data_IF_733347566960
#
_entry.id   IF_733347566960
#
_cell.length_a   1.000
_cell.length_b   1.000
_cell.length_c   1.000
_cell.angle_alpha   90.00
_cell.angle_beta   90.00
_cell.angle_gamma   90.00
#
_symmetry.space_group_name_H-M   'P 1'
#
loop_
_entity.id
_entity.type
_entity.pdbx_description
1 polymer ?
#
# COMPACT_ATOMS: atom_id res chain seq x y z
N UNK A 1 -7.91 1.42 -17.90
CA UNK A 1 -7.37 0.58 -18.59
C UNK A 1 -7.18 0.40 -20.09
N UNK A 2 -8.08 0.47 -20.62
CA UNK A 2 -8.24 0.08 -22.00
C UNK A 2 -6.86 0.22 -23.23
N UNK A 3 -5.97 1.58 -22.55
CA UNK A 3 -4.72 1.51 -23.26
C UNK A 3 -3.69 0.44 -23.24
N UNK A 4 -3.64 -0.17 -21.81
CA UNK A 4 -2.71 -0.74 -21.47
C UNK A 4 -3.00 -2.27 -21.76
N UNK A 5 -2.16 -3.52 -21.87
CA UNK A 5 -1.98 -4.78 -21.95
C UNK A 5 -2.11 -5.49 -21.25
N UNK A 6 -2.67 -6.82 -20.79
CA UNK A 6 -2.72 -7.80 -19.67
C UNK A 6 -1.44 -8.40 -19.71
N UNK A 7 -0.84 -9.05 -19.00
CA UNK A 7 0.24 -9.91 -19.69
C UNK A 7 0.64 -11.02 -17.78
N UNK A 8 1.46 -12.08 -17.97
CA UNK A 8 1.20 -12.66 -16.87
C UNK A 8 3.24 -13.20 -16.67
N UNK A 9 3.65 -12.91 -15.66
CA UNK A 9 5.26 -13.62 -15.94
C UNK A 9 4.92 -14.80 -14.56
N UNK A 10 5.51 -16.06 -15.11
CA UNK A 10 5.66 -17.32 -13.46
C UNK A 10 7.27 -17.24 -13.39
N UNK A 11 7.20 -16.88 -12.20
CA UNK A 11 8.54 -17.27 -11.48
C UNK A 11 9.20 -18.43 -11.00
N UNK A 12 10.48 -18.04 -11.02
CA UNK A 12 11.44 -19.36 -10.61
C UNK A 12 10.79 -20.27 -9.16
N UNK A 13 10.22 -20.19 -8.66
CA UNK A 13 9.25 -20.67 -7.43
C UNK A 13 7.78 -21.46 -7.93
N UNK A 14 7.29 -21.21 -9.66
CA UNK A 14 5.98 -21.73 -9.84
C UNK A 14 4.96 -20.58 -9.44
N UNK A 15 5.16 -19.32 -8.82
CA UNK A 15 3.76 -18.51 -8.47
C UNK A 15 3.89 -17.28 -9.97
N UNK A 16 3.03 -16.69 -10.11
CA UNK A 16 2.41 -16.04 -11.31
C UNK A 16 1.89 -14.64 -10.56
N UNK A 17 2.76 -13.78 -11.40
CA UNK A 17 2.56 -12.33 -11.01
C UNK A 17 1.82 -11.94 -12.51
N UNK A 18 0.20 -11.21 -12.72
CA UNK A 18 -0.15 -10.86 -13.83
C UNK A 18 -0.02 -9.30 -13.61
N UNK A 19 -0.12 -8.90 -14.65
CA UNK A 19 0.95 -7.23 -14.53
C UNK A 19 -0.32 -6.27 -16.08
N UNK A 20 -0.40 -5.39 -15.82
CA UNK A 20 -0.83 -4.31 -17.10
C UNK A 20 0.51 -3.85 -17.04
N UNK A 21 0.58 -3.61 -18.45
CA UNK A 21 1.51 -2.71 -19.06
C UNK A 21 1.25 -1.53 -20.31
N UNK A 22 1.70 -0.52 -20.09
CA UNK A 22 1.94 0.16 -21.47
C UNK A 22 2.88 1.57 -21.74
N UNK A 23 2.19 2.39 -22.70
CA UNK A 23 3.05 3.53 -22.86
C UNK A 23 4.29 3.08 -23.98
N UNK A 24 5.51 4.11 -23.96
CA UNK A 24 6.61 4.07 -24.96
C UNK A 24 7.53 2.46 -24.52
N UNK A 25 8.05 1.31 -24.93
CA UNK A 25 8.49 0.76 -24.60
C UNK A 25 9.98 0.86 -24.15
N UNK A 26 10.55 1.97 -24.74
CA UNK A 26 12.01 2.26 -24.68
C UNK A 26 11.95 3.83 -23.65
N UNK A 27 10.80 3.87 -23.37
CA UNK A 27 10.31 5.18 -22.35
C UNK A 27 10.88 4.36 -20.84
N UNK A 28 11.20 5.49 -19.64
CA UNK A 28 11.42 5.16 -18.26
C UNK A 28 10.78 4.54 -18.15
N UNK A 29 10.85 3.31 -17.14
CA UNK A 29 9.80 2.06 -16.52
C UNK A 29 9.82 3.06 -15.37
N UNK A 30 8.31 3.35 -15.26
CA UNK A 30 7.76 3.55 -13.97
C UNK A 30 6.82 1.98 -13.59
N UNK A 31 6.79 1.91 -12.32
CA UNK A 31 6.50 0.15 -11.90
C UNK A 31 5.01 1.00 -10.28
N UNK A 32 4.14 0.91 -10.98
CA UNK A 32 3.27 1.07 -9.20
C UNK A 32 2.41 -0.10 -9.19
N UNK A 33 3.02 0.27 -7.64
CA UNK A 33 2.28 -0.94 -6.77
C UNK A 33 1.44 -0.48 -5.43
N UNK A 34 0.65 -1.71 -5.98
CA UNK A 34 -0.84 -1.26 -4.97
C UNK A 34 -0.35 -1.97 -3.67
N UNK A 35 -1.50 -1.77 -2.61
CA UNK A 35 -1.44 -2.85 -1.37
C UNK A 35 -2.83 -3.05 -1.16
N UNK A 36 -2.99 -3.18 0.15
CA UNK A 36 -4.50 -3.81 0.81
C UNK A 36 -5.56 -3.06 0.81
N UNK A 37 -6.88 -3.37 0.94
CA UNK A 37 -7.07 -4.48 -0.27
C UNK A 37 -7.23 -4.27 -1.89
N UNK A 38 -6.09 -4.28 -2.56
CA UNK A 38 -6.15 -3.48 -3.89
C UNK A 38 -6.18 -4.17 -4.56
N UNK A 39 -5.79 -3.73 -6.00
CA UNK A 39 -5.33 -3.78 -7.02
C UNK A 39 -4.52 -2.80 -8.62
N UNK A 40 -3.62 -3.61 -9.54
CA UNK A 40 -3.17 -2.58 -10.37
C UNK A 40 -4.16 -1.67 -10.46
N UNK A 41 -5.51 -1.82 -10.82
CA UNK A 41 -6.30 -0.91 -11.24
C UNK A 41 -6.85 0.56 -10.60
N UNK A 42 -6.38 0.34 -8.71
CA UNK A 42 -6.65 1.87 -8.53
C UNK A 42 -5.56 2.55 -9.18
N UNK A 43 -4.62 2.44 -10.15
CA UNK A 43 -3.66 3.30 -10.53
C UNK A 43 -4.09 3.83 -11.97
N UNK A 44 -5.36 3.63 -12.01
CA UNK A 44 -5.59 3.36 -13.63
C UNK A 44 -5.53 5.09 -14.20
N UNK A 45 -5.99 6.28 -13.08
CA UNK A 45 -5.51 7.26 -13.34
C UNK A 45 -4.38 7.59 -14.28
N UNK A 46 -3.54 7.11 -12.66
CA UNK A 46 -2.00 7.22 -13.30
C UNK A 46 -1.23 7.01 -14.41
N UNK A 47 -1.88 5.45 -14.42
CA UNK A 47 -1.62 4.81 -15.49
C UNK A 47 -2.04 4.68 -17.23
N UNK A 48 -3.19 5.20 -17.27
CA UNK A 48 -3.38 6.30 -18.17
C UNK A 48 -2.58 7.41 -18.89
N UNK A 49 -2.51 8.37 -17.97
CA UNK A 49 -1.91 9.68 -18.25
C UNK A 49 -0.59 9.09 -18.59
N UNK A 50 0.52 8.86 -17.74
CA UNK A 50 1.73 8.00 -17.78
C UNK A 50 1.91 7.24 -19.37
N UNK A 51 0.96 6.53 -19.32
CA UNK A 51 0.83 6.12 -20.95
C UNK A 51 1.14 6.88 -21.81
N UNK A 52 0.64 8.04 -22.12
CA UNK A 52 0.49 8.86 -22.94
C UNK A 52 1.80 9.79 -23.34
N UNK A 53 2.39 9.39 -22.44
CA UNK A 53 4.23 10.20 -21.84
C UNK A 53 4.93 9.33 -22.90
N UNK A 54 6.16 10.12 -22.40
CA UNK A 54 7.57 9.05 -22.91
C UNK A 54 8.25 7.77 -21.63
N UNK A 55 6.83 7.82 -21.12
CA UNK A 55 6.97 6.60 -19.96
C UNK A 55 6.69 5.08 -20.32
N UNK A 56 7.64 4.10 -20.03
CA UNK A 56 7.09 2.21 -20.03
C UNK A 56 6.45 2.33 -18.73
N UNK A 57 4.99 2.57 -18.42
CA UNK A 57 4.07 1.88 -17.55
C UNK A 57 3.67 0.66 -16.90
N UNK A 58 3.89 0.30 -15.78
CA UNK A 58 3.74 -1.11 -15.17
C UNK A 58 3.26 -1.07 -13.91
N UNK A 59 1.78 -2.01 -14.46
CA UNK A 59 1.43 -2.32 -13.04
C UNK A 59 0.98 -3.66 -12.53
N UNK A 60 1.71 -4.37 -11.73
CA UNK A 60 1.28 -5.90 -11.13
C UNK A 60 0.19 -6.14 -10.17
N UNK A 61 -0.94 -6.82 -10.63
CA UNK A 61 -1.30 -7.27 -8.93
C UNK A 61 -0.68 -8.06 -8.40
N UNK A 62 -0.64 -7.54 -6.82
CA UNK A 62 0.32 -7.77 -6.13
C UNK A 62 -0.04 -9.86 -5.80
N UNK A 63 1.15 -10.44 -4.95
CA UNK A 63 0.85 -11.69 -4.15
C UNK A 63 -0.82 -11.54 -3.04
N UNK A 64 -1.22 -12.87 -3.95
CA UNK A 64 -2.65 -12.47 -3.15
C UNK A 64 -4.16 -12.00 -3.63
N UNK A 65 -3.60 -11.20 -4.88
CA UNK A 65 -4.87 -10.01 -5.63
C UNK A 65 -4.83 -10.71 -6.99
N UNK A 66 -5.83 -9.88 -7.20
CA UNK A 66 -6.40 -9.65 -9.35
C UNK A 66 -6.25 -11.35 -9.73
N UNK A 67 -5.80 -11.59 -10.75
CA UNK A 67 -4.99 -12.79 -11.15
C UNK A 67 -3.74 -13.29 -11.10
N UNK A 68 -3.41 -12.50 -9.94
CA UNK A 68 -1.55 -13.08 -9.51
C UNK A 68 -1.85 -14.36 -8.51
N UNK A 69 -0.76 -15.20 -8.43
CA UNK A 69 -0.80 -16.31 -7.07
C UNK A 69 -1.23 -15.79 -5.94
N UNK A 70 -2.21 -16.77 -5.32
CA UNK A 70 -2.29 -16.80 -3.68
C UNK A 70 -2.24 -17.68 -3.37
N UNK A 71 -1.14 -18.24 -2.57
CA UNK A 71 -0.61 -19.50 -2.15
C UNK A 71 -1.01 -18.88 -0.26
N UNK A 72 -1.76 -20.39 0.42
CA UNK A 72 -1.91 -20.65 1.61
C UNK A 72 -1.49 -20.57 2.78
N UNK A 73 -0.20 -20.47 2.28
CA UNK A 73 1.20 -20.19 3.23
C UNK A 73 1.49 -18.50 3.68
N UNK A 74 1.14 -17.66 5.38
CA UNK A 74 1.30 -17.06 5.37
C UNK A 74 3.08 -16.16 5.40
N UNK A 75 4.13 -17.00 5.79
CA UNK A 75 4.86 -16.99 5.09
C UNK A 75 5.72 -16.40 3.72
N UNK A 76 4.73 -16.99 2.72
CA UNK A 76 4.52 -16.45 1.42
C UNK A 76 4.19 -15.01 1.14
N UNK A 77 4.21 -14.36 2.35
CA UNK A 77 3.85 -12.94 2.15
C UNK A 77 4.67 -12.13 2.96
N UNK A 78 5.95 -12.85 3.20
CA UNK A 78 6.64 -11.86 4.38
C UNK A 78 7.75 -11.45 2.92
N UNK A 79 8.20 -9.97 3.56
CA UNK A 79 8.88 -9.18 2.37
C UNK A 79 10.21 -9.69 2.13
N UNK A 80 11.12 -11.17 2.95
CA UNK A 80 12.06 -11.72 2.44
C UNK A 80 11.66 -12.65 0.98
N UNK A 81 10.28 -13.02 1.21
CA UNK A 81 9.84 -13.72 0.14
C UNK A 81 9.54 -12.74 -1.28
N UNK A 82 8.93 -11.68 -0.90
CA UNK A 82 8.18 -10.73 -1.91
C UNK A 82 9.27 -9.92 -2.29
N UNK A 83 9.68 -9.38 -1.87
CA UNK A 83 11.51 -8.43 -2.40
C UNK A 83 12.31 -9.51 -3.26
N UNK A 84 12.71 -10.51 -3.16
CA UNK A 84 13.03 -11.40 -4.29
C UNK A 84 12.62 -11.32 -5.64
N UNK A 85 11.42 -11.63 -5.36
CA UNK A 85 9.87 -12.19 -6.49
C UNK A 85 9.88 -10.35 -7.07
N UNK A 86 10.24 -9.29 -6.59
CA UNK A 86 10.01 -7.81 -7.32
C UNK A 86 11.35 -7.77 -8.24
N UNK A 87 12.89 -8.28 -7.46
CA UNK A 87 13.98 -8.41 -7.95
C UNK A 87 13.71 -9.21 -9.23
N UNK A 88 13.24 -10.51 -9.63
CA UNK A 88 13.20 -11.15 -10.34
C UNK A 88 11.81 -10.87 -11.72
N UNK A 89 10.84 -9.99 -11.15
CA UNK A 89 10.04 -9.58 -11.83
C UNK A 89 10.95 -8.36 -12.70
N UNK A 90 11.65 -7.30 -11.96
CA UNK A 90 12.23 -6.39 -13.05
C UNK A 90 12.91 -7.09 -13.99
N UNK A 91 13.63 -7.87 -13.52
CA UNK A 91 14.71 -9.06 -14.50
C UNK A 91 13.89 -9.36 -15.80
N UNK A 92 13.11 -10.31 -15.60
CA UNK A 92 12.25 -11.12 -16.23
C UNK A 92 11.07 -9.67 -17.61
N UNK A 93 11.35 -8.62 -17.04
CA UNK A 93 10.93 -7.53 -18.12
C UNK A 93 11.97 -6.58 -18.52
N UNK A 94 13.79 -7.24 -18.69
CA UNK A 94 14.76 -6.83 -18.65
C UNK A 94 14.82 -4.78 -17.93
N UNK A 95 14.14 -4.73 -16.96
CA UNK A 95 14.21 -3.26 -15.92
C UNK A 95 15.71 -3.41 -15.63
N UNK A 96 16.40 -2.48 -15.73
CA UNK A 96 17.75 -2.58 -15.06
C UNK A 96 17.70 -1.68 -13.44
N UNK A 97 16.63 -0.70 -13.64
CA UNK A 97 16.60 0.56 -12.89
C UNK A 97 14.95 1.09 -13.55
N UNK A 98 14.24 1.49 -12.39
CA UNK A 98 12.76 1.86 -12.91
C UNK A 98 12.72 3.08 -11.65
N UNK A 99 11.65 3.95 -11.81
CA UNK A 99 11.30 4.31 -10.48
C UNK A 99 9.83 3.74 -10.08
N UNK A 100 9.78 3.39 -8.90
CA UNK A 100 8.39 2.78 -8.19
C UNK A 100 8.10 3.46 -7.38
N UNK A 101 6.74 3.40 -7.97
CA UNK A 101 5.68 4.35 -7.09
C UNK A 101 4.66 3.10 -6.60
N UNK A 102 4.40 3.67 -4.88
CA UNK A 102 3.31 2.81 -4.26
C UNK A 102 3.22 3.54 -3.49
N UNK A 103 1.72 2.39 -2.87
CA UNK A 103 1.02 2.92 -2.09
C UNK A 103 0.31 1.88 -1.20
N UNK A 104 0.05 2.37 0.25
CA UNK A 104 -0.13 1.25 1.41
C UNK A 104 0.72 0.16 1.48
N UNK A 105 0.83 -1.08 1.68
CA UNK A 105 1.29 -2.07 1.38
C UNK A 105 2.18 -2.53 0.64
N UNK A 106 1.51 -1.84 -0.39
CA UNK A 106 2.88 -1.69 -1.66
C UNK A 106 4.28 -0.76 -1.37
N UNK A 107 3.94 0.13 -0.87
CA UNK A 107 5.19 1.13 0.09
C UNK A 107 5.77 0.36 1.00
N UNK A 108 5.09 -0.86 2.18
CA UNK A 108 6.01 -1.82 3.02
C UNK A 108 6.97 -3.02 1.32
N UNK A 109 6.36 -3.41 0.77
CA UNK A 109 7.11 -3.98 -0.37
C UNK A 109 8.52 -3.21 -1.27
N UNK A 110 8.08 -1.85 -1.20
CA UNK A 110 8.92 -1.14 -1.90
C UNK A 110 9.88 -0.26 -1.07
N UNK A 111 9.76 -0.26 0.23
CA UNK A 111 10.67 0.19 1.23
C UNK A 111 11.64 -1.31 1.51
N UNK A 112 11.45 -2.03 1.80
CA UNK A 112 12.34 -3.51 1.89
C UNK A 112 12.88 -3.51 0.41
N UNK A 113 13.02 -3.42 -0.96
CA UNK A 113 13.23 -3.23 -1.94
C UNK A 113 14.30 -2.40 -1.89
N UNK A 114 13.82 -1.29 -1.46
CA UNK A 114 14.62 -0.31 -1.68
C UNK A 114 16.28 -0.28 -0.41
N UNK A 115 15.81 -0.50 0.51
CA UNK A 115 16.85 -1.14 1.70
C UNK A 115 17.23 -2.27 0.74
N UNK A 116 16.94 -3.13 0.23
CA UNK A 116 17.91 -4.36 -0.08
C UNK A 116 18.26 -4.41 -1.62
N UNK A 117 17.63 -3.36 -2.60
CA UNK A 117 18.19 -3.70 -4.03
C UNK A 117 18.01 -2.01 -3.88
N UNK A 118 19.36 -1.07 -3.99
CA UNK A 118 19.07 0.38 -4.42
C UNK A 118 19.25 0.73 -5.70
N UNK A 119 20.39 -0.55 -6.15
CA UNK A 119 20.85 -0.39 -7.66
C UNK A 119 19.28 -0.56 -8.32
N UNK A 120 18.14 -0.45 -8.30
CA UNK A 120 17.00 -1.14 -9.15
C UNK A 120 16.70 0.17 -9.21
N UNK A 121 16.92 1.37 -8.12
CA UNK A 121 16.28 2.74 -8.30
C UNK A 121 16.59 3.39 -9.17
N UNK A 122 15.74 4.18 -9.93
CA UNK A 122 15.78 5.67 -10.76
C UNK A 122 15.39 6.63 -9.22
N UNK A 123 14.39 6.13 -8.86
CA UNK A 123 13.49 7.08 -7.85
C UNK A 123 12.38 6.29 -6.57
N UNK A 124 12.33 6.25 -6.12
CA UNK A 124 10.68 6.41 -4.98
C UNK A 124 10.11 7.01 -5.23
N UNK A 125 8.00 6.68 -5.36
CA UNK A 125 7.34 7.70 -4.95
C UNK A 125 6.24 6.96 -4.00
N UNK A 126 6.27 7.17 -3.18
CA UNK A 126 5.68 6.37 -1.66
C UNK A 126 4.45 7.73 -1.63
N UNK A 127 2.91 6.66 -1.72
CA UNK A 127 1.31 7.58 -1.32
C UNK A 127 1.26 7.19 0.15
N UNK A 128 0.79 7.61 0.95
CA UNK A 128 0.02 7.56 2.51
C UNK A 128 1.00 6.80 3.00
N UNK A 129 2.01 5.91 3.04
CA UNK A 129 2.96 5.08 3.57
C UNK A 129 3.56 5.38 3.27
N UNK A 130 4.88 6.13 4.71
CA UNK A 130 5.78 6.53 5.09
C UNK A 130 7.54 5.54 4.61
N UNK A 131 8.35 5.75 4.22
CA UNK A 131 9.57 5.11 3.96
C UNK A 131 9.64 4.38 5.84
N UNK A 132 10.63 3.39 6.23
CA UNK A 132 10.45 3.20 7.43
C UNK A 132 9.81 3.04 8.32
N UNK A 133 8.32 2.21 7.83
CA UNK A 133 7.08 1.88 8.53
C UNK A 133 7.01 0.79 8.63
N UNK A 134 5.38 0.22 8.27
CA UNK A 134 4.98 -1.13 7.82
C UNK A 134 6.11 -1.99 7.74
N UNK A 135 6.85 -1.64 7.12
CA UNK A 135 8.27 -3.15 6.91
C UNK A 135 8.98 -3.30 8.10
N UNK A 136 9.19 -2.47 9.20
CA UNK A 136 9.91 -2.36 10.36
C UNK A 136 8.86 -3.06 11.40
N UNK A 137 8.00 -3.61 10.84
CA UNK A 137 6.79 -4.37 12.08
C UNK A 137 5.67 -3.46 12.74
N UNK A 138 5.00 -4.32 13.49
CA UNK A 138 4.31 -3.26 14.52
C UNK A 138 4.54 -2.76 15.55
N UNK A 139 5.55 -3.24 16.63
CA UNK A 139 5.87 -3.08 17.56
C UNK A 139 6.63 -1.42 17.09
N UNK A 140 7.26 -0.84 16.02
CA UNK A 140 7.89 -0.04 15.40
C UNK A 140 7.21 1.13 15.05
N UNK A 141 5.95 0.60 14.59
CA UNK A 141 4.62 1.62 14.23
C UNK A 141 3.85 2.13 15.28
N UNK A 142 4.05 1.22 16.72
CA UNK A 142 3.61 1.51 18.23
C UNK A 142 3.58 2.43 18.85
N UNK A 143 5.58 2.55 18.36
CA UNK A 143 6.47 3.43 18.82
C UNK A 143 6.40 4.45 18.41
N UNK A 144 5.96 4.97 16.89
CA UNK A 144 5.69 6.41 16.60
C UNK A 144 4.32 7.02 16.85
N UNK A 145 3.37 5.91 17.09
CA UNK A 145 2.00 6.71 17.70
C UNK A 145 2.57 7.78 18.23
N UNK A 146 1.64 8.91 18.19
CA UNK A 146 1.29 10.21 18.43
C UNK A 146 -0.01 9.91 19.74
N UNK A 147 0.97 10.08 20.89
CA UNK A 147 0.17 9.58 22.23
C UNK A 147 -0.73 11.00 22.87
N UNK A 148 -0.74 12.23 21.69
CA UNK A 148 -1.56 12.90 22.33
C UNK A 148 -2.85 12.96 21.61
N UNK A 149 -2.75 11.87 20.77
CA UNK A 149 -3.99 11.81 19.74
C UNK A 149 -4.62 10.48 20.29
N UNK A 150 -3.58 9.33 20.72
CA UNK A 150 -3.68 7.97 21.10
C UNK A 150 -3.50 7.84 22.65
N UNK A 151 -3.46 8.17 23.63
CA UNK A 151 -3.00 8.00 25.34
C UNK A 151 -2.70 7.02 25.43
N UNK A 152 -1.97 6.31 25.99
CA UNK A 152 -1.72 4.71 25.86
C UNK A 152 -2.37 4.05 26.83
N UNK A 153 -2.89 4.63 27.97
CA UNK A 153 -3.85 4.24 29.08
C UNK A 153 -5.18 3.65 28.28
N UNK A 154 -5.74 4.53 27.24
CA UNK A 154 -7.02 3.98 26.51
C UNK A 154 -6.80 3.08 25.04
N UNK A 155 -5.70 3.82 24.56
CA UNK A 155 -5.16 2.99 23.11
C UNK A 155 -3.84 2.69 22.89
N UNK A 156 -3.85 1.42 23.93
CA UNK A 156 -1.97 0.55 23.40
C UNK A 156 -1.33 0.57 21.98
N UNK A 157 -2.23 0.18 21.43
CA UNK A 157 -1.66 0.03 20.19
C UNK A 157 -2.20 1.37 18.98
N UNK A 158 -2.35 2.18 19.39
CA UNK A 158 -2.88 3.23 18.72
C UNK A 158 -3.68 3.01 18.03
N UNK A 159 -3.51 3.30 16.49
CA UNK A 159 -4.25 3.41 15.00
C UNK A 159 -4.09 2.34 14.82
N UNK A 160 -3.23 1.17 15.59
CA UNK A 160 -2.48 0.31 14.73
C UNK A 160 -3.20 -1.19 15.15
N UNK A 161 -4.42 -0.47 16.11
CA UNK A 161 -4.62 -2.08 16.99
C UNK A 161 -5.54 -3.34 16.19
N UNK A 162 -5.64 -2.56 14.50
CA UNK A 162 -6.16 -3.43 13.71
C UNK A 162 -5.59 -5.02 13.24
N UNK A 163 -4.21 -4.40 13.14
CA UNK A 163 -3.12 -5.33 12.66
C UNK A 163 -3.02 -6.22 14.00
N UNK A 164 -2.95 -5.76 15.15
CA UNK A 164 -2.71 -6.84 16.76
C UNK A 164 -3.65 -7.72 16.66
N UNK A 165 -4.78 -6.88 16.11
CA UNK A 165 -6.04 -7.38 16.22
C UNK A 165 -6.29 -9.37 14.85
N UNK A 166 -5.63 -9.06 13.63
CA UNK A 166 -4.99 -9.57 12.56
C UNK A 166 -4.18 -11.20 13.48
N UNK A 167 -3.36 -10.24 14.04
CA UNK A 167 -2.26 -11.50 14.73
C UNK A 167 -2.97 -12.29 15.43
N UNK A 168 -3.97 -11.85 16.34
CA UNK A 168 -4.55 -12.70 17.41
C UNK A 168 -6.05 -13.24 17.15
N UNK A 169 -7.07 -12.82 15.79
CA UNK A 169 -7.92 -13.08 15.84
C UNK A 169 -7.63 -13.23 14.17
N UNK A 170 -6.62 -13.96 13.37
CA UNK A 170 -6.74 -14.05 11.88
C UNK A 170 -8.13 -14.47 11.16
N UNK A 171 -8.35 -15.84 11.69
CA UNK A 171 -9.50 -16.58 11.45
C UNK A 171 -11.00 -15.88 11.24
N UNK A 172 -11.26 -15.03 12.72
CA UNK A 172 -12.41 -14.15 12.90
C UNK A 172 -12.72 -13.02 11.91
N UNK A 173 -11.09 -12.06 11.87
CA UNK A 173 -11.08 -11.13 11.11
C UNK A 173 -11.66 -11.38 9.45
N UNK A 174 -10.91 -12.29 8.99
CA UNK A 174 -11.23 -12.83 8.07
C UNK A 174 -12.68 -13.06 7.31
N UNK A 175 -13.51 -13.76 8.46
CA UNK A 175 -14.44 -14.31 8.24
C UNK A 175 -15.68 -12.70 8.08
N UNK A 176 -15.30 -11.80 9.36
CA UNK A 176 -15.87 -10.50 8.87
C UNK A 176 -15.66 -9.93 7.68
N UNK A 177 -14.40 -10.04 6.63
CA UNK A 177 -14.84 -9.47 5.67
C UNK A 177 -15.10 -10.43 4.53
N UNK A 178 -15.25 -11.78 4.77
CA UNK A 178 -15.58 -12.44 3.69
C UNK A 178 -17.20 -12.50 3.96
N UNK A 179 -18.37 -12.65 5.21
CA UNK A 179 -19.47 -12.94 4.85
C UNK A 179 -19.66 -11.59 4.56
N UNK A 180 -18.97 -10.37 4.22
CA UNK A 180 -19.95 -9.32 3.76
C UNK A 180 -19.02 -8.56 2.78
N UNK A 181 -18.42 -8.98 1.81
CA UNK A 181 -17.60 -8.71 0.65
C UNK A 181 -17.80 -7.07 0.34
N UNK A 182 -19.36 -7.38 -0.60
CA UNK A 182 -19.89 -6.34 -1.21
C UNK A 182 -19.70 -4.85 -0.72
N UNK A 183 -20.39 -4.76 0.57
CA UNK A 183 -20.98 -3.88 1.98
C UNK A 183 -19.42 -3.36 2.12
N UNK A 184 -18.41 -4.41 2.82
CA UNK A 184 -17.44 -4.01 3.00
C UNK A 184 -16.42 -2.71 2.26
N UNK A 185 -16.43 -3.56 0.82
CA UNK A 185 -15.17 -2.96 -0.13
C UNK A 185 -15.99 -1.87 0.08
N UNK A 186 -17.31 -1.42 -0.41
CA UNK A 186 -17.54 0.03 -0.65
C UNK A 186 -17.15 1.12 0.66
N UNK A 187 -17.74 0.07 1.92
CA UNK A 187 -17.12 1.12 3.34
C UNK A 187 -15.55 1.29 3.34
N UNK A 188 -14.99 0.19 3.10
CA UNK A 188 -13.53 0.79 3.00
C UNK A 188 -13.28 2.04 2.13
N UNK A 189 -13.37 2.20 0.88
CA UNK A 189 -13.10 3.36 -0.02
C UNK A 189 -14.28 4.45 -0.51
N UNK A 190 -14.57 4.64 0.94
CA UNK A 190 -15.48 6.33 1.28
C UNK A 190 -14.06 6.99 1.11
N UNK A 191 -15.05 8.33 0.90
CA UNK A 191 -14.15 9.38 0.82
C UNK A 191 -13.71 9.76 2.54
N UNK A 192 -13.00 10.56 2.39
CA UNK A 192 -12.34 11.27 3.82
C UNK A 192 -13.19 11.87 4.64
N UNK A 193 -13.22 12.09 5.64
CA UNK A 193 -14.31 12.86 6.54
C UNK A 193 -12.93 13.92 7.38
N UNK A 194 -12.88 15.28 6.72
CA UNK A 194 -12.15 16.58 7.33
C UNK A 194 -12.49 16.71 8.81
N UNK A 195 -13.88 16.33 9.33
CA UNK A 195 -13.76 16.27 10.92
C UNK A 195 -13.57 15.09 11.59
N UNK A 196 -12.88 14.55 11.18
CA UNK A 196 -12.18 13.44 11.64
C UNK A 196 -10.34 13.58 11.94
N UNK A 197 -10.26 14.58 11.55
CA UNK A 197 -8.29 14.92 11.52
C UNK A 197 -8.68 15.17 13.09
N UNK A 198 -7.24 14.90 13.63
CA UNK A 198 -6.59 15.13 14.66
C UNK A 198 -7.44 14.11 15.87
N UNK A 199 -8.51 13.09 15.52
CA UNK A 199 -9.00 12.67 16.59
C UNK A 199 -8.87 11.05 16.63
N UNK A 200 -8.59 10.18 17.34
CA UNK A 200 -8.79 9.32 17.13
C UNK A 200 -9.40 8.16 16.16
N UNK A 201 -8.80 7.34 15.67
CA UNK A 201 -9.03 6.48 14.17
C UNK A 201 -9.99 5.30 14.70
N UNK A 202 -11.35 4.91 14.18
CA UNK A 202 -11.96 3.28 13.95
C UNK A 202 -11.17 2.55 14.20
N UNK A 203 -9.90 2.51 13.75
CA UNK A 203 -8.98 1.38 13.83
C UNK A 203 -8.30 1.00 14.78
N UNK A 204 -8.51 1.82 15.91
CA UNK A 204 -7.81 2.11 17.37
C UNK A 204 -8.51 1.17 18.08
N UNK A 205 -9.87 0.61 18.12
CA UNK A 205 -11.16 0.33 18.58
C UNK A 205 -11.27 -1.20 18.08
N UNK A 206 -10.65 -1.83 17.02
CA UNK A 206 -10.65 -2.41 16.33
C UNK A 206 -10.18 -3.64 17.87
N UNK A 207 -9.47 -3.96 18.37
CA UNK A 207 -9.20 -5.12 19.65
C UNK A 207 -10.34 -4.50 20.59
N UNK A 208 -10.72 -3.78 21.08
CA UNK A 208 -11.61 -3.41 22.23
C UNK A 208 -13.63 -3.81 21.50
N UNK A 209 -13.34 -3.48 20.27
CA UNK A 209 -15.02 -3.62 19.92
C UNK A 209 -14.38 -4.99 19.26
N UNK A 210 -13.88 -6.26 19.58
CA UNK A 210 -13.62 -7.40 19.28
C UNK A 210 -13.88 -7.63 17.77
N UNK A 211 -13.02 -6.93 17.00
CA UNK A 211 -13.31 -6.86 15.48
C UNK A 211 -13.27 -5.88 14.83
N UNK A 212 -13.22 -5.31 13.18
CA UNK A 212 -13.37 -4.43 12.58
C UNK A 212 -14.69 -3.86 12.50
N UNK A 213 -15.73 -4.55 12.30
CA UNK A 213 -16.88 -4.11 12.45
C UNK A 213 -18.14 -4.72 13.23
N UNK A 214 -17.54 -4.41 14.14
CA UNK A 214 -18.22 -5.12 15.91
C UNK A 214 -18.60 -3.52 16.44
N UNK A 215 -19.29 -4.12 17.76
CA UNK A 215 -19.27 -3.39 19.32
C UNK A 215 -19.39 -4.59 20.27
N UNK A 216 -18.31 -4.42 21.19
CA UNK A 216 -18.49 -5.80 22.26
C UNK A 216 -18.55 -6.87 21.61
N UNK A 217 -17.99 -7.06 20.34
CA UNK A 217 -18.26 -8.58 19.98
C UNK A 217 -19.26 -8.59 19.26
N UNK A 218 -19.77 -7.93 18.49
CA UNK A 218 -21.29 -7.77 18.12
C UNK A 218 -21.77 -7.34 16.91
N UNK A 219 -21.33 -7.87 15.66
CA UNK A 219 -21.58 -7.24 14.90
C UNK A 219 -22.59 -6.12 14.22
N UNK A 220 -22.13 -4.92 13.76
CA UNK A 220 -22.91 -3.91 13.65
C UNK A 220 -23.65 -3.79 12.29
N UNK A 221 -24.78 -3.65 12.64
CA UNK A 221 -25.39 -3.12 10.94
C UNK A 221 -24.10 -2.02 10.23
N UNK A 222 -24.45 -2.27 9.07
CA UNK A 222 -23.18 -1.49 8.31
C UNK A 222 -24.31 -0.97 7.41
N UNK A 223 -24.68 0.37 7.21
CA UNK A 223 -25.30 1.01 5.78
C UNK A 223 -24.74 0.87 4.45
N UNK A 224 -25.70 0.48 3.87
CA UNK A 224 -25.49 0.32 2.19
C UNK A 224 -24.64 1.08 1.98
N UNK A 225 -24.09 1.47 1.81
CA UNK A 225 -23.46 2.79 0.57
C UNK A 225 -23.48 3.03 -0.85
N UNK A 226 -24.31 3.82 -1.70
CA UNK A 226 -24.17 3.49 -2.92
C UNK A 226 -23.11 3.89 -3.41
N UNK A 227 -22.91 3.40 -4.90
CA UNK A 227 -21.18 3.32 -5.03
C UNK A 227 -20.69 4.52 -5.30
N UNK A 228 -21.85 5.64 -6.07
CA UNK A 228 -21.36 7.17 -6.22
C UNK A 228 -20.95 7.64 -5.03
N UNK A 229 -21.42 7.46 -3.63
CA UNK A 229 -20.73 8.43 -2.76
C UNK A 229 -19.14 7.67 -2.28
N UNK A 230 -18.40 6.56 -3.00
CA UNK A 230 -16.90 5.53 -2.86
C UNK A 230 -16.51 6.63 -3.64
N UNK A 231 -14.93 6.16 -3.26
CA UNK A 231 -14.11 5.84 -4.57
C UNK A 231 -14.12 5.41 -5.78
N UNK A 232 -14.64 4.71 -5.86
CA UNK A 232 -15.26 3.33 -6.58
C UNK A 232 -15.57 3.21 -8.04
N UNK A 233 -15.66 3.12 -9.08
CA UNK A 233 -16.29 3.11 -10.68
C UNK A 233 -16.73 1.87 -10.22
N UNK A 234 -17.50 1.20 -11.33
CA UNK A 234 -18.30 0.13 -11.39
C UNK A 234 -17.24 -1.05 -11.86
N UNK A 235 -16.40 -0.39 -12.89
CA UNK A 235 -15.37 -1.65 -12.94
C UNK A 235 -14.36 -2.13 -11.37
N UNK A 236 -13.99 -0.85 -11.12
CA UNK A 236 -12.37 -1.26 -10.21
C UNK A 236 -13.28 -2.02 -9.24
N UNK A 237 -14.84 -1.46 -8.82
CA UNK A 237 -15.70 -2.11 -7.84
C UNK A 237 -15.75 -3.72 -8.61
N UNK A 238 -16.26 -3.92 -9.67
CA UNK A 238 -16.61 -5.28 -9.77
C UNK A 238 -15.36 -6.16 -9.74
N UNK A 239 -14.13 -5.63 -10.18
CA UNK A 239 -12.81 -6.31 -10.42
C UNK A 239 -12.36 -7.00 -8.85
N UNK A 240 -12.63 -5.89 -7.83
CA UNK A 240 -12.27 -5.73 -6.37
C UNK A 240 -12.99 -7.63 -5.83
N UNK A 241 -14.52 -7.19 -5.76
CA UNK A 241 -15.41 -7.88 -5.12
C UNK A 241 -14.78 -9.75 -6.16
N UNK A 242 -14.76 -9.58 -7.27
CA UNK A 242 -13.94 -10.53 -8.11
C UNK A 242 -12.60 -11.55 -7.62
N UNK A 243 -12.10 -10.17 -7.63
CA UNK A 243 -10.57 -10.99 -6.95
C UNK A 243 -10.71 -11.63 -5.18
N UNK A 244 -11.82 -10.61 -4.22
CA UNK A 244 -11.85 -11.42 -2.98
C UNK A 244 -12.93 -12.22 -3.42
N UNK A 245 -13.55 -12.93 -3.56
CA UNK A 245 -14.75 -14.09 -3.90
C UNK A 245 -13.40 -15.64 -4.34
N UNK A 246 -12.43 -14.84 -5.62
CA UNK A 246 -11.52 -15.66 -6.00
C UNK A 246 -10.63 -16.49 -4.54
N UNK A 247 -10.17 -15.48 -3.57
CA UNK A 247 -8.81 -15.79 -3.14
C UNK A 247 -9.28 -15.70 -1.88
N UNK A 248 -10.48 -15.17 -1.04
CA UNK A 248 -10.82 -15.11 0.14
C UNK A 248 -9.90 -13.89 0.81
N UNK A 249 -10.17 -13.69 2.06
CA UNK A 249 -9.34 -12.89 2.63
C UNK A 249 -7.96 -13.27 3.52
N UNK A 250 -7.98 -14.48 3.52
CA UNK A 250 -6.26 -14.88 3.82
C UNK A 250 -5.22 -14.07 3.21
N UNK A 251 -5.33 -13.98 1.64
CA UNK A 251 -4.17 -13.25 1.06
C UNK A 251 -3.81 -11.97 1.51
N UNK A 252 -4.99 -11.22 1.71
CA UNK A 252 -4.87 -9.64 2.24
C UNK A 252 -3.82 -9.69 3.74
N UNK A 253 -4.71 -10.46 4.36
CA UNK A 253 -4.82 -10.95 5.75
C UNK A 253 -2.89 -11.48 6.50
N UNK A 254 -2.64 -11.69 5.06
CA UNK A 254 -1.48 -12.57 5.43
C UNK A 254 -0.29 -11.41 5.48
N UNK A 255 -0.53 -10.32 4.24
CA UNK A 255 0.54 -9.85 4.84
C UNK A 255 1.18 -8.80 6.16
N UNK A 256 -0.07 -8.88 7.10
CA UNK A 256 -0.32 -8.15 8.31
C UNK A 256 0.49 -9.09 9.30
N UNK A 257 1.27 -11.14 8.80
CA UNK A 257 1.11 -11.53 9.99
C UNK A 257 2.59 -11.98 9.36
N UNK A 258 3.56 -10.87 8.97
CA UNK A 258 5.14 -11.52 9.39
C UNK A 258 5.65 -10.59 9.60
N UNK A 259 5.06 -9.46 10.58
CA UNK A 259 5.76 -8.53 11.66
C UNK A 259 7.15 -9.11 12.08
N UNK A 260 7.55 -9.82 12.53
CA UNK A 260 9.00 -10.31 13.51
C UNK A 260 9.62 -11.09 12.34
N UNK A 261 9.29 -11.88 11.05
CA UNK A 261 9.95 -12.23 10.06
C UNK A 261 10.77 -10.95 9.07
N UNK A 262 9.78 -9.74 8.85
CA UNK A 262 10.08 -9.09 8.39
C UNK A 262 11.21 -7.99 8.94
N UNK A 263 10.75 -7.55 10.44
CA UNK A 263 11.89 -7.33 11.25
C UNK A 263 13.02 -8.01 11.50
N UNK A 264 13.33 -9.11 11.20
CA UNK A 264 14.35 -9.95 11.14
C UNK A 264 15.21 -9.52 9.65
N UNK A 265 14.78 -10.01 8.56
CA UNK A 265 14.94 -9.45 7.38
C UNK A 265 15.58 -7.81 6.99
N UNK A 266 14.92 -6.61 7.85
CA UNK A 266 15.13 -5.80 7.59
C UNK A 266 16.56 -5.48 8.66
N UNK A 267 17.06 -6.56 9.03
CA UNK A 267 18.51 -6.49 9.51
C UNK A 267 19.62 -6.68 8.35
N UNK A 268 19.68 -7.10 7.54
CA UNK A 268 20.50 -7.33 6.41
C UNK A 268 20.23 -6.31 5.36
N UNK A 269 19.77 -5.06 5.45
CA UNK A 269 19.71 -4.07 4.29
C UNK A 269 20.86 -3.18 4.56
N UNK A 270 21.09 -2.87 2.90
CA UNK A 270 22.23 -2.39 2.58
C UNK A 270 22.07 -0.92 3.31
N UNK A 271 24.10 -0.71 3.33
CA UNK A 271 23.82 1.09 3.61
C UNK A 271 22.61 1.42 4.98
N UNK A 272 22.48 0.26 5.87
CA UNK A 272 21.51 0.38 7.20
C UNK A 272 20.19 1.02 6.87
N UNK A 273 19.84 0.86 5.85
CA UNK A 273 18.63 1.62 5.14
C UNK A 273 18.43 2.75 4.67
N UNK A 274 19.53 3.53 4.38
CA UNK A 274 20.00 4.69 3.62
C UNK A 274 19.68 5.13 2.73
N UNK A 275 18.49 5.68 1.66
CA UNK A 275 18.76 5.80 0.20
C UNK A 275 19.08 7.13 0.13
N UNK A 276 20.13 6.90 -1.45
CA UNK A 276 20.58 8.06 -1.53
C UNK A 276 20.08 8.25 -2.96
N UNK A 277 19.55 7.82 -3.60
CA UNK A 277 18.41 8.43 -4.43
C UNK A 277 17.14 8.98 -4.76
N UNK A 278 16.51 10.15 -5.32
CA UNK A 278 15.14 10.80 -5.22
C UNK A 278 14.00 9.74 -4.36
N UNK A 279 13.61 11.12 -3.53
CA UNK A 279 12.30 10.10 -3.04
C UNK A 279 11.28 11.29 -3.19
N UNK A 280 10.26 10.98 -3.70
CA UNK A 280 8.71 11.90 -3.62
C UNK A 280 8.19 10.76 -1.97
N UNK A 281 7.16 11.74 -0.92
CA UNK A 281 6.65 11.36 0.11
C UNK A 281 5.60 12.00 -0.47
N UNK A 282 4.16 11.44 -0.98
CA UNK A 282 2.85 12.02 -0.82
C UNK A 282 2.40 11.85 0.54
N UNK A 283 2.05 12.58 1.40
CA UNK A 283 1.04 12.87 2.71
C UNK A 283 -0.02 12.63 2.24
N UNK A 284 -1.00 11.71 2.37
CA UNK A 284 -2.30 11.98 2.89
C UNK A 284 -2.90 12.41 3.92
N UNK A 285 -3.24 13.87 4.10
CA UNK A 285 -3.28 14.52 5.30
C UNK A 285 -4.65 14.00 6.16
N UNK A 286 -5.15 13.64 5.96
CA UNK A 286 -7.00 12.64 6.31
C UNK A 286 -7.05 11.19 6.36
N UNK A 287 -5.51 11.06 5.67
CA UNK A 287 -5.67 9.22 6.11
C UNK A 287 -5.54 8.73 7.89
N UNK A 288 -6.42 8.28 8.36
CA UNK A 288 -6.88 7.89 9.65
C UNK A 288 -5.76 6.67 10.16
N UNK A 289 -4.59 6.30 9.53
CA UNK A 289 -3.74 5.51 10.07
C UNK A 289 -2.41 6.05 9.74
N UNK A 290 -2.30 5.90 8.37
CA UNK A 290 -0.76 6.27 8.03
C UNK A 290 0.16 7.78 7.98
N UNK A 291 -1.05 8.72 8.18
CA UNK A 291 -0.66 10.08 7.73
C UNK A 291 0.34 11.02 8.84
N UNK A 292 1.46 11.01 7.54
CA UNK A 292 2.91 11.48 8.87
C UNK A 292 2.59 12.88 9.32
N UNK A 293 1.32 13.86 9.00
CA UNK A 293 0.87 15.10 9.41
C UNK A 293 0.07 14.87 11.02
N UNK A 294 -0.29 13.53 11.11
CA UNK A 294 -1.02 13.02 12.17
C UNK A 294 0.13 12.35 13.40
N UNK A 295 0.89 11.85 12.63
CA UNK A 295 2.31 11.01 13.36
C UNK A 295 3.51 11.51 12.79
N UNK A 296 4.27 12.75 13.21
CA UNK A 296 5.42 13.05 12.84
C UNK A 296 6.57 12.79 12.72
N UNK A 297 6.46 11.41 13.87
CA UNK A 297 7.70 10.50 13.97
C UNK A 297 8.09 9.68 12.23
N UNK A 298 7.01 9.71 11.51
CA UNK A 298 7.23 9.07 10.18
C UNK A 298 8.37 10.13 9.33
N UNK A 299 7.72 11.67 9.80
CA UNK A 299 8.56 12.65 8.61
C UNK A 299 9.77 12.67 9.25
N UNK A 300 10.06 12.59 10.69
CA UNK A 300 11.64 12.73 11.43
C UNK A 300 12.64 11.41 10.76
N UNK A 301 12.01 10.31 10.70
CA UNK A 301 12.27 9.07 10.11
C UNK A 301 12.81 9.01 8.55
N UNK A 302 11.98 9.66 8.00
CA UNK A 302 12.29 9.82 6.76
C UNK A 302 13.18 10.78 6.11
N UNK A 303 13.28 11.87 7.22
CA UNK A 303 14.48 12.94 6.78
C UNK A 303 15.72 12.51 7.57
N UNK A 304 16.32 11.38 8.23
CA UNK A 304 16.87 10.75 8.62
C UNK A 304 17.78 10.03 7.53
N UNK A 305 16.74 9.05 7.06
CA UNK A 305 17.13 7.76 6.27
C UNK A 305 17.17 8.26 4.85
N UNK A 306 16.74 9.15 4.31
CA UNK A 306 16.48 9.69 2.87
C UNK A 306 16.77 11.08 2.35
N UNK A 307 18.38 11.03 1.86
CA UNK A 307 18.88 11.86 1.37
C UNK A 307 18.54 13.21 0.96
N UNK A 308 17.51 12.89 -0.74
CA UNK A 308 17.13 13.52 -1.30
C UNK A 308 15.47 13.36 -1.17
N UNK A 309 14.98 14.00 -0.05
CA UNK A 309 13.11 13.69 0.04
C UNK A 309 12.67 15.27 -0.32
N UNK A 310 11.50 14.77 -1.41
CA UNK A 310 10.51 15.78 -1.47
C UNK A 310 9.17 15.12 -0.79
N UNK A 311 8.62 16.26 -0.14
CA UNK A 311 7.92 16.02 0.70
C UNK A 311 6.41 16.95 0.05
N UNK A 312 5.44 16.11 -0.10
CA UNK A 312 4.35 16.91 -0.86
C UNK A 312 2.94 16.50 -0.14
N UNK A 313 1.96 17.20 0.59
CA UNK A 313 0.76 17.11 1.28
C UNK A 313 -0.36 17.00 0.62
N UNK A 314 -1.45 16.10 0.52
CA UNK A 314 -2.47 16.11 -0.47
C UNK A 314 -3.53 16.32 0.48
N UNK A 315 -4.32 16.67 0.52
CA UNK A 315 -5.98 17.07 1.25
C UNK A 315 -6.81 15.94 0.90
N UNK A 316 -6.41 14.43 1.15
CA UNK A 316 -7.03 13.20 0.80
C UNK A 316 -6.86 12.34 2.14
N UNK A 317 -8.05 11.68 1.82
CA UNK A 317 -7.70 10.07 2.49
C UNK A 317 -7.01 9.45 2.41
N UNK A 318 -7.50 8.15 2.94
CA UNK A 318 -6.21 6.48 2.75
C UNK A 318 -5.84 6.61 0.94
N UNK A 319 -7.03 6.33 0.06
CA UNK A 319 -6.95 6.30 -1.27
C UNK A 319 -6.46 7.73 -1.98
N UNK A 320 -5.30 8.16 -1.85
CA UNK A 320 -5.29 9.65 -2.38
C UNK A 320 -4.50 9.35 -3.91
N UNK A 321 -4.44 8.33 -4.31
CA UNK A 321 -4.23 8.05 -6.32
C UNK A 321 -5.54 7.72 -6.80
N UNK A 322 -6.56 7.30 -5.71
CA UNK A 322 -7.96 7.69 -6.39
C UNK A 322 -9.20 8.78 -5.80
N UNK A 323 -8.97 9.40 -4.93
CA UNK A 323 -9.77 10.44 -4.34
C UNK A 323 -9.01 11.84 -5.17
N UNK A 324 -7.70 11.78 -4.82
CA UNK A 324 -7.26 13.25 -5.51
C UNK A 324 -6.18 12.81 -6.87
N UNK A 325 -6.81 12.30 -7.74
CA UNK A 325 -5.93 11.83 -8.89
C UNK A 325 -4.77 12.77 -10.04
N UNK A 326 -5.69 14.28 -9.92
CA UNK A 326 -4.84 15.10 -11.00
C UNK A 326 -3.35 15.42 -9.94
N UNK A 327 -4.07 15.80 -8.15
CA UNK A 327 -2.92 16.47 -7.55
C UNK A 327 -1.83 15.41 -7.18
N UNK A 328 -2.18 13.87 -7.22
CA UNK A 328 -1.16 13.29 -7.49
C UNK A 328 -0.20 13.35 -9.00
N UNK A 329 -0.64 13.11 -9.77
CA UNK A 329 -0.03 13.19 -11.47
C UNK A 329 0.50 14.42 -11.09
N UNK A 330 0.14 15.30 -10.91
CA UNK A 330 0.92 16.81 -10.64
C UNK A 330 2.08 16.81 -10.01
N UNK A 331 2.24 16.19 -9.16
CA UNK A 331 3.08 16.18 -7.79
C UNK A 331 3.98 15.12 -8.89
N UNK A 332 4.20 13.71 -8.85
CA UNK A 332 4.76 13.05 -9.41
C UNK A 332 5.36 13.08 -10.98
N UNK A 333 4.74 13.94 -11.76
CA UNK A 333 5.39 14.81 -13.06
C UNK A 333 5.94 15.85 -12.79
N UNK A 334 5.72 17.27 -11.61
CA UNK A 334 6.65 17.91 -11.41
C UNK A 334 8.26 17.36 -10.76
N UNK A 335 7.85 15.86 -10.09
CA UNK A 335 8.52 15.45 -9.32
C UNK A 335 9.83 14.49 -10.26
N UNK A 336 9.21 13.78 -11.17
CA UNK A 336 10.07 13.12 -11.92
C UNK A 336 10.82 14.77 -12.89
N UNK A 337 10.23 15.28 -13.44
CA UNK A 337 11.01 16.50 -14.47
C UNK A 337 12.42 16.58 -13.63
N UNK A 338 12.13 17.45 -12.15
CA UNK A 338 13.03 17.92 -11.39
C UNK A 338 13.81 16.44 -11.04
N UNK A 339 13.81 15.31 -11.06
CA UNK A 339 15.02 14.51 -10.14
C UNK A 339 15.26 13.19 -11.32
N UNK A 340 14.31 13.34 -12.20
CA UNK A 340 14.88 11.83 -13.04
C UNK A 340 14.77 12.44 -14.52
N UNK A 341 14.29 12.98 -15.03
CA UNK A 341 14.68 13.26 -15.87
C UNK A 341 16.39 14.30 -16.69
N UNK A 342 16.92 14.36 -15.43
CA UNK A 342 18.53 14.78 -15.89
C UNK A 342 19.67 14.08 -16.24
#
# INVERSE_FOLDING_TARGET
MDSLKAHSITHTNGQTTHYYEGGSADGTPLIFIHGWPDLAQTWQHQLSHFAQKSYRVIAPDMRGYGDSSAPSDKHAYSLEVLVPELVEFAEKLNIKKAVWVAHDWGCGAVNALAAHHPELFLGMANLAVAYRSVELGLDFLVSCVNRDIYPENEYEWGQWAYQRYYELHTEESMKEFEDRIELITKVLYTKHKPESYGKPSPLAFTMKAGGWFKAKGVPVDLPDIPLEYTLLDESLYANLIKSHKKHGFFPPTAWYLNHTANVEYAKSEKNGGVLEFPVLYIDAKYDAACSATTTPKFKEVQEEFVKDLTYETVDAGHWVQLEKPKEVIDALEKWLEAKISA
#
